data_IF_928592089288
#
_entry.id   IF_928592089288
#
_cell.length_a   1.000
_cell.length_b   1.000
_cell.length_c   1.000
_cell.angle_alpha   90.00
_cell.angle_beta   90.00
_cell.angle_gamma   90.00
#
_symmetry.space_group_name_H-M   'P 1'
#
loop_
_entity.id
_entity.type
_entity.pdbx_description
1 polymer ?
#
# COMPACT_ATOMS: atom_id res chain seq x y z
N UNK A 1 -9.64 -38.16 -48.58
CA UNK A 1 -9.87 -37.62 -47.53
C UNK A 1 -9.71 -36.03 -47.92
N UNK A 2 -10.48 -35.29 -47.67
CA UNK A 2 -10.63 -33.57 -47.83
C UNK A 2 -10.18 -33.30 -46.18
N UNK A 3 -8.91 -31.97 -45.98
CA UNK A 3 -8.75 -32.14 -44.73
C UNK A 3 -9.30 -30.42 -44.94
N UNK A 4 -10.05 -30.07 -44.53
CA UNK A 4 -10.56 -28.60 -44.56
C UNK A 4 -11.72 -28.35 -43.88
N UNK A 5 -11.57 -27.72 -42.95
CA UNK A 5 -12.75 -27.47 -42.00
C UNK A 5 -11.84 -26.90 -41.06
N UNK A 6 -12.67 -25.93 -39.80
CA UNK A 6 -12.01 -25.67 -38.42
C UNK A 6 -12.35 -26.51 -37.97
N UNK A 7 -11.79 -26.50 -36.73
CA UNK A 7 -12.17 -27.57 -35.23
C UNK A 7 -11.70 -27.26 -33.81
N UNK A 8 -12.09 -27.49 -33.00
CA UNK A 8 -11.99 -26.64 -31.75
C UNK A 8 -10.92 -28.01 -30.95
N UNK A 9 -10.22 -27.12 -29.97
CA UNK A 9 -9.37 -27.88 -28.79
C UNK A 9 -10.03 -26.98 -27.34
N UNK A 10 -9.81 -28.21 -26.77
CA UNK A 10 -10.06 -28.26 -24.66
C UNK A 10 -8.76 -28.14 -24.55
N UNK A 11 -8.73 -27.43 -23.52
CA UNK A 11 -7.34 -27.42 -22.56
C UNK A 11 -7.83 -28.20 -21.55
N UNK A 12 -6.81 -28.13 -20.47
CA UNK A 12 -6.46 -28.88 -19.03
C UNK A 12 -7.50 -28.27 -18.24
N UNK A 13 -7.77 -27.09 -18.28
CA UNK A 13 -8.71 -25.90 -17.75
C UNK A 13 -10.76 -26.04 -18.23
N UNK A 14 -10.67 -26.69 -19.21
CA UNK A 14 -12.09 -26.41 -20.05
C UNK A 14 -12.50 -25.57 -20.71
N UNK A 15 -11.36 -24.73 -21.04
CA UNK A 15 -11.52 -23.35 -22.45
C UNK A 15 -11.13 -24.17 -23.81
N UNK A 16 -11.66 -23.40 -24.79
CA UNK A 16 -12.31 -23.79 -26.03
C UNK A 16 -11.23 -22.91 -26.86
N UNK A 17 -10.63 -23.40 -27.78
CA UNK A 17 -9.75 -22.92 -28.86
C UNK A 17 -10.00 -23.31 -30.14
N UNK A 18 -10.03 -22.40 -31.06
CA UNK A 18 -10.47 -22.49 -32.36
C UNK A 18 -9.38 -22.97 -33.20
N UNK A 19 -9.59 -23.61 -34.42
CA UNK A 19 -8.35 -24.50 -34.77
C UNK A 19 -8.29 -24.26 -36.44
N UNK A 20 -7.51 -24.71 -37.24
CA UNK A 20 -7.66 -25.47 -38.56
C UNK A 20 -7.45 -26.94 -38.66
N UNK A 21 -7.78 -27.56 -39.31
CA UNK A 21 -7.47 -28.90 -40.15
C UNK A 21 -6.39 -29.05 -41.22
N UNK A 22 -5.36 -29.72 -41.35
CA UNK A 22 -4.49 -30.12 -41.73
C UNK A 22 -3.66 -31.24 -41.91
N UNK A 23 -2.74 -31.37 -43.23
CA UNK A 23 -2.03 -32.78 -43.01
C UNK A 23 -1.18 -32.64 -42.44
N UNK A 24 -0.81 -33.61 -41.27
CA UNK A 24 0.38 -33.75 -41.24
C UNK A 24 0.77 -35.12 -41.76
N UNK A 25 1.89 -35.06 -42.43
CA UNK A 25 3.29 -36.13 -42.56
C UNK A 25 2.25 -36.25 -44.39
N UNK A 26 2.71 -37.81 -45.09
CA UNK A 26 2.78 -37.85 -46.41
C UNK A 26 1.28 -37.75 -46.76
N UNK A 27 0.72 -37.09 -47.55
CA UNK A 27 -0.97 -38.14 -48.17
C UNK A 27 -1.35 -38.81 -47.96
N UNK A 28 -0.17 -39.76 -48.89
CA UNK A 28 -0.89 -41.10 -48.38
C UNK A 28 -0.55 -42.36 -47.49
N UNK A 29 -0.20 -41.91 -46.26
CA UNK A 29 0.05 -42.23 -45.11
C UNK A 29 -0.01 -41.65 -43.60
N UNK A 30 -0.34 -40.29 -43.83
CA UNK A 30 -0.53 -39.44 -42.61
C UNK A 30 -2.17 -39.06 -42.36
N UNK A 31 -2.55 -38.35 -41.16
CA UNK A 31 -3.69 -38.53 -41.00
C UNK A 31 -4.08 -36.99 -41.14
N UNK A 32 -5.13 -36.10 -40.67
CA UNK A 32 -5.78 -35.27 -40.32
C UNK A 32 -5.68 -34.72 -39.05
N UNK A 33 -4.81 -33.85 -38.62
CA UNK A 33 -4.77 -33.62 -37.58
C UNK A 33 -5.07 -31.54 -37.16
N UNK A 34 -5.57 -31.35 -36.11
CA UNK A 34 -6.04 -29.88 -35.97
C UNK A 34 -4.70 -29.66 -35.32
N UNK A 35 -4.77 -28.27 -35.83
CA UNK A 35 -3.82 -27.50 -35.58
C UNK A 35 -4.29 -26.21 -34.86
N UNK A 36 -3.74 -25.75 -33.89
CA UNK A 36 -4.35 -24.54 -33.84
C UNK A 36 -3.82 -23.08 -33.97
N UNK A 37 -4.96 -22.33 -34.04
CA UNK A 37 -4.70 -21.09 -35.33
C UNK A 37 -3.36 -19.91 -34.60
N UNK A 38 -3.66 -20.49 -33.30
CA UNK A 38 -2.70 -19.59 -32.04
C UNK A 38 -2.31 -20.62 -31.16
N UNK A 39 -0.92 -20.73 -31.52
CA UNK A 39 -0.37 -22.12 -30.42
C UNK A 39 0.07 -21.59 -29.19
N UNK A 40 0.29 -19.81 -28.86
CA UNK A 40 0.42 -19.06 -27.82
C UNK A 40 -0.80 -19.19 -26.50
N UNK A 41 -2.16 -19.16 -27.67
CA UNK A 41 -3.08 -18.96 -26.84
C UNK A 41 -3.81 -19.78 -25.86
N UNK A 42 -3.11 -21.10 -25.89
CA UNK A 42 -3.02 -22.81 -25.78
C UNK A 42 -2.11 -22.35 -24.17
N UNK A 43 -0.79 -21.96 -24.44
CA UNK A 43 0.19 -21.66 -23.10
C UNK A 43 0.38 -20.94 -22.25
N UNK A 44 -0.73 -19.67 -22.59
CA UNK A 44 -0.67 -18.60 -21.11
C UNK A 44 -1.70 -18.63 -20.59
N UNK A 45 -2.05 -19.26 -19.51
CA UNK A 45 -3.26 -19.46 -18.66
C UNK A 45 -3.25 -17.84 -18.19
N UNK A 46 -4.81 -17.18 -18.45
CA UNK A 46 -4.58 -15.92 -17.40
C UNK A 46 -4.23 -16.18 -16.06
N UNK A 47 -3.22 -15.02 -15.61
CA UNK A 47 -2.83 -16.04 -14.41
C UNK A 47 -3.51 -15.59 -13.13
N UNK A 48 -4.07 -14.37 -13.72
CA UNK A 48 -5.52 -13.94 -12.56
C UNK A 48 -6.73 -14.93 -12.59
N UNK A 49 -7.24 -15.30 -13.91
CA UNK A 49 -8.38 -16.66 -13.67
C UNK A 49 -8.38 -16.99 -12.19
N UNK A 50 -9.80 -17.19 -11.83
CA UNK A 50 -10.21 -17.72 -10.54
C UNK A 50 -9.95 -17.19 -9.30
N UNK A 51 -8.86 -15.93 -9.48
CA UNK A 51 -8.40 -14.89 -8.73
C UNK A 51 -9.30 -14.17 -7.73
N UNK A 52 -9.80 -14.19 -6.63
CA UNK A 52 -10.88 -12.81 -6.22
C UNK A 52 -9.65 -11.98 -5.36
N UNK A 53 -9.40 -10.92 -5.57
CA UNK A 53 -8.67 -10.04 -4.72
C UNK A 53 -10.03 -9.21 -3.91
N UNK A 54 -8.99 -8.26 -2.73
CA UNK A 54 -10.03 -7.72 -1.71
C UNK A 54 -10.53 -6.37 -2.10
N UNK A 55 -10.60 -5.60 -1.62
CA UNK A 55 -11.72 -4.44 -2.43
C UNK A 55 -10.57 -3.38 -2.69
N UNK A 56 -9.63 -3.42 -1.89
CA UNK A 56 -8.34 -2.56 -2.29
C UNK A 56 -7.01 -2.90 -3.14
N UNK A 57 -7.36 -4.21 -3.83
CA UNK A 57 -6.20 -5.18 -4.79
C UNK A 57 -7.06 -5.20 -6.10
N UNK A 58 -5.56 -5.59 -6.96
CA UNK A 58 -5.99 -5.99 -8.43
C UNK A 58 -4.85 -7.26 -8.67
N UNK A 59 -5.60 -8.08 -9.18
CA UNK A 59 -4.56 -9.04 -9.75
C UNK A 59 -3.96 -9.00 -10.76
N UNK A 60 -1.91 -9.39 -10.60
CA UNK A 60 -1.09 -8.95 -11.11
C UNK A 60 -0.75 -10.06 -11.17
N UNK A 61 -0.42 -10.76 -12.14
CA UNK A 61 0.51 -11.74 -12.61
C UNK A 61 0.27 -13.07 -11.35
N UNK A 62 -1.01 -12.98 -11.17
CA UNK A 62 -1.69 -14.06 -10.33
C UNK A 62 -1.37 -13.70 -8.53
N UNK A 63 -1.23 -12.54 -8.55
CA UNK A 63 -0.97 -12.28 -7.21
C UNK A 63 -1.57 -10.97 -6.50
N UNK A 64 -2.70 -11.03 -6.52
CA UNK A 64 -3.45 -9.68 -5.44
C UNK A 64 -2.51 -8.47 -4.75
N UNK A 65 -2.49 -7.58 -5.56
CA UNK A 65 -1.77 -6.19 -5.37
C UNK A 65 -2.22 -5.22 -4.55
N UNK A 66 -1.71 -4.15 -4.47
CA UNK A 66 -2.72 -3.66 -3.38
C UNK A 66 -2.75 -2.08 -4.31
N UNK A 67 -3.76 -1.42 -4.51
CA UNK A 67 -4.18 -0.52 -4.56
C UNK A 67 -3.51 0.73 -3.81
N UNK A 68 -3.06 0.66 -2.74
CA UNK A 68 -2.92 1.86 -2.25
C UNK A 68 -1.94 2.34 -2.22
N UNK A 69 -1.15 3.21 -2.14
CA UNK A 69 -0.09 4.08 -1.93
C UNK A 69 0.23 4.09 -0.52
N UNK A 70 1.60 4.35 -0.50
CA UNK A 70 2.38 4.20 0.45
C UNK A 70 1.92 5.70 1.79
N UNK A 71 1.74 4.70 2.84
CA UNK A 71 0.99 5.47 4.11
C UNK A 71 -0.55 5.49 3.96
N UNK A 72 -0.87 4.62 3.22
CA UNK A 72 -2.69 4.30 2.66
C UNK A 72 -2.48 3.22 3.27
N UNK A 73 -4.09 3.45 3.69
CA UNK A 73 -4.51 1.77 4.30
C UNK A 73 -6.33 1.80 3.53
N UNK A 74 -6.66 0.58 3.04
CA UNK A 74 -8.04 -0.10 2.58
C UNK A 74 -8.88 0.07 3.71
N UNK A 75 -9.81 1.16 3.61
CA UNK A 75 -10.80 0.83 4.42
C UNK A 75 -12.05 1.33 3.52
N UNK A 76 -13.15 0.17 3.52
CA UNK A 76 -13.79 0.12 2.81
C UNK A 76 -14.12 -0.05 1.26
N UNK A 77 -13.04 -0.42 0.85
CA UNK A 77 -12.76 -0.23 -0.54
C UNK A 77 -11.94 1.41 -0.96
N UNK A 78 -11.96 1.88 0.04
CA UNK A 78 -11.26 3.47 -0.55
C UNK A 78 -9.28 3.27 0.19
N UNK A 79 -8.56 3.82 -0.29
CA UNK A 79 -7.24 4.30 0.24
C UNK A 79 -7.52 5.90 1.13
N UNK A 80 -7.12 5.13 2.19
CA UNK A 80 -7.29 6.36 3.20
C UNK A 80 -5.71 6.61 3.78
N UNK A 81 -5.20 8.07 3.51
CA UNK A 81 -4.00 8.58 4.09
C UNK A 81 -4.01 7.95 5.32
N UNK A 82 -3.46 7.52 6.53
CA UNK A 82 -2.52 7.64 7.63
C UNK A 82 -3.05 8.79 8.40
N UNK A 83 -3.45 9.54 8.84
CA UNK A 83 -2.85 11.00 9.49
C UNK A 83 -2.76 10.50 10.96
N UNK A 84 -1.70 10.28 11.06
CA UNK A 84 -1.34 10.41 12.54
C UNK A 84 -0.96 11.83 13.34
N UNK A 85 -1.74 11.90 13.54
CA UNK A 85 -2.00 12.98 14.89
C UNK A 85 -0.52 13.13 15.72
N UNK A 86 0.67 13.42 15.30
CA UNK A 86 2.13 13.22 16.30
C UNK A 86 1.92 13.83 17.89
N UNK A 87 0.64 14.27 18.32
CA UNK A 87 0.35 14.64 19.16
C UNK A 87 -0.82 13.42 19.95
N UNK A 88 -1.00 13.00 19.12
CA UNK A 88 -1.92 11.99 19.93
C UNK A 88 -1.57 11.19 21.15
N UNK A 89 -2.45 11.07 22.15
CA UNK A 89 -2.09 10.33 23.40
C UNK A 89 -0.54 11.36 24.29
N UNK A 90 -0.39 12.16 23.64
CA UNK A 90 0.49 13.20 23.96
C UNK A 90 0.10 13.85 25.48
N UNK A 91 -0.02 13.51 27.00
CA UNK A 91 0.09 14.89 27.96
C UNK A 91 1.10 15.48 28.32
N UNK A 92 1.24 16.60 27.83
CA UNK A 92 2.04 17.86 28.02
C UNK A 92 2.14 18.27 29.20
N UNK A 93 3.33 19.04 30.31
CA UNK A 93 3.48 19.15 31.50
C UNK A 93 2.33 21.11 31.11
N UNK A 94 2.03 21.22 32.38
CA UNK A 94 2.13 22.91 32.70
C UNK A 94 2.62 23.72 31.98
N UNK A 95 2.35 24.75 30.94
CA UNK A 95 2.42 25.44 30.36
C UNK A 95 3.73 25.16 29.29
N UNK A 96 3.12 23.58 28.73
CA UNK A 96 4.04 23.44 27.35
C UNK A 96 2.92 22.94 26.24
N UNK A 97 2.83 23.00 25.33
CA UNK A 97 2.24 22.21 24.13
C UNK A 97 2.74 21.45 23.31
N UNK A 98 2.54 20.26 23.20
CA UNK A 98 2.34 19.34 21.93
C UNK A 98 2.60 19.91 20.63
N UNK A 99 4.02 20.13 19.82
CA UNK A 99 4.03 20.57 18.90
C UNK A 99 5.32 19.32 18.14
N UNK A 100 4.76 18.72 17.14
CA UNK A 100 5.49 17.85 16.25
C UNK A 100 5.95 16.63 17.09
N UNK A 101 4.86 16.00 17.67
CA UNK A 101 4.77 14.67 18.74
C UNK A 101 6.30 15.06 20.10
N UNK A 102 6.08 16.55 20.20
CA UNK A 102 7.11 16.78 21.44
C UNK A 102 6.47 18.08 22.39
N UNK A 103 6.57 17.84 23.50
CA UNK A 103 6.46 19.07 24.68
C UNK A 103 7.21 20.11 24.33
N UNK A 104 6.66 21.30 23.57
CA UNK A 104 7.57 22.83 23.90
C UNK A 104 6.68 23.37 25.08
N UNK A 105 8.35 24.28 25.32
CA UNK A 105 7.71 25.33 26.65
C UNK A 105 6.90 26.19 25.43
N UNK A 106 5.66 27.22 25.79
CA UNK A 106 4.81 27.89 25.66
C UNK A 106 5.40 29.76 26.26
N UNK A 107 6.30 29.15 27.17
CA UNK A 107 7.23 30.39 28.09
C UNK A 107 8.05 30.94 27.19
N UNK A 108 8.13 32.21 27.20
CA UNK A 108 9.68 33.17 26.86
C UNK A 108 10.22 33.26 26.56
N UNK A 109 11.73 33.68 26.30
CA UNK A 109 12.71 33.54 26.56
C UNK A 109 13.31 33.81 27.96
N UNK A 110 13.90 33.64 28.83
CA UNK A 110 14.07 34.15 30.20
C UNK A 110 13.19 33.96 31.06
N UNK A 111 11.82 33.28 30.69
CA UNK A 111 10.78 32.85 31.62
C UNK A 111 10.28 30.97 32.03
N UNK A 112 9.83 31.20 32.83
CA UNK A 112 9.71 29.21 33.61
C UNK A 112 8.49 29.69 34.04
N UNK A 113 7.87 28.25 34.11
CA UNK A 113 6.58 27.76 34.45
C UNK A 113 6.51 27.80 35.41
N UNK A 114 5.31 28.69 36.40
CA UNK A 114 5.37 28.52 37.58
C UNK A 114 3.78 28.77 38.46
N UNK A 115 3.37 27.43 38.44
CA UNK A 115 1.76 27.27 38.88
C UNK A 115 0.76 27.47 37.78
N UNK A 116 1.38 27.42 36.29
CA UNK A 116 0.75 27.40 35.37
C UNK A 116 1.06 28.66 34.64
N UNK A 117 1.76 29.70 35.03
CA UNK A 117 1.82 30.94 34.63
C UNK A 117 3.31 30.90 34.20
N UNK A 118 3.47 31.63 32.96
CA UNK A 118 5.14 32.05 32.29
C UNK A 118 5.21 33.07 33.37
N UNK A 119 6.68 33.21 34.51
CA UNK A 119 6.85 34.16 35.12
C UNK A 119 8.28 34.50 34.54
N UNK A 120 8.82 35.33 34.56
CA UNK A 120 10.00 35.85 34.70
C UNK A 120 10.87 35.60 35.43
N UNK A 121 12.21 34.87 34.84
CA UNK A 121 12.95 34.32 35.75
C UNK A 121 13.79 35.38 36.74
N UNK A 122 13.28 35.65 38.22
CA UNK A 122 13.52 36.99 38.60
C UNK A 122 15.28 36.72 38.95
N UNK A 123 16.29 37.09 38.79
CA UNK A 123 18.02 37.01 39.02
C UNK A 123 18.35 38.03 39.82
N UNK A 124 17.05 38.48 40.54
CA UNK A 124 16.93 39.98 41.48
C UNK A 124 18.46 38.75 42.63
N UNK A 125 19.61 38.84 43.03
CA UNK A 125 20.07 38.91 43.82
C UNK A 125 19.50 38.97 45.41
N UNK A 126 19.03 37.88 46.02
CA UNK A 126 18.45 38.78 47.54
C UNK A 126 19.98 39.53 47.86
N UNK A 127 19.99 40.75 48.55
CA UNK A 127 20.00 41.52 48.92
C UNK A 127 20.11 40.95 50.59
N UNK A 128 20.54 39.78 50.80
CA UNK A 128 21.11 39.15 52.20
C UNK A 128 22.48 39.15 52.85
N UNK A 129 22.88 41.02 53.16
CA UNK A 129 23.82 40.89 52.75
C UNK A 129 24.56 42.35 53.74
N UNK A 130 23.66 42.73 54.51
CA UNK A 130 23.98 43.86 55.44
C UNK A 130 24.41 43.82 56.60
N UNK A 131 25.57 43.84 56.45
CA UNK A 131 26.45 43.97 57.51
C UNK A 131 26.22 45.41 58.23
N UNK A 132 25.98 45.94 59.39
CA UNK A 132 25.95 46.85 59.95
C UNK A 132 27.35 46.98 60.64
N UNK A 133 27.80 48.59 60.43
CA UNK A 133 29.01 48.94 61.15
C UNK A 133 29.19 48.95 62.23
N UNK A 134 30.41 48.34 63.51
CA UNK A 134 30.95 48.59 64.49
C UNK A 134 31.89 48.18 64.61
#
# INVERSE_FOLDING_TARGET
AACNGGCDFVNIEGDVYAGHCAWLGDPATGGCDCIPDDPEDMMSPDPCDGITCGDCETCVSGACQSNCGPGEVCNAGLCETIIIDPCDGITCGDCETCVSGACQSNCGPGEVCVANICSPVDTTPSPSGYMPPY
#
